data_IF_592474560640
#
_entry.id   IF_592474560640
#
_cell.length_a   1.000
_cell.length_b   1.000
_cell.length_c   1.000
_cell.angle_alpha   90.00
_cell.angle_beta   90.00
_cell.angle_gamma   90.00
#
_symmetry.space_group_name_H-M   'P 1'
#
loop_
_entity.id
_entity.type
_entity.pdbx_description
1 polymer ?
#
# COMPACT_ATOMS: atom_id res chain seq x y z
N UNK A 1 33.86 71.64 -6.04
CA UNK A 1 32.77 70.95 -6.78
C UNK A 1 33.08 69.99 -8.09
N UNK A 2 32.78 68.60 -6.77
CA UNK A 2 33.10 67.47 -7.00
C UNK A 2 32.02 67.07 -8.45
N UNK A 3 32.24 66.48 -9.25
CA UNK A 3 31.52 66.07 -10.84
C UNK A 3 31.36 64.35 -10.87
N UNK A 4 31.94 63.90 -10.00
CA UNK A 4 32.33 62.43 -10.14
C UNK A 4 31.71 61.32 -8.93
N UNK A 5 30.09 61.29 -9.15
CA UNK A 5 29.17 60.62 -8.46
C UNK A 5 27.90 59.87 -9.21
N UNK A 6 27.46 60.61 -10.17
CA UNK A 6 25.95 59.97 -11.27
C UNK A 6 26.75 58.70 -11.96
N UNK A 7 28.04 58.73 -12.33
CA UNK A 7 27.90 57.42 -13.23
C UNK A 7 28.26 56.39 -12.50
N UNK A 8 28.96 56.75 -11.33
CA UNK A 8 29.51 55.52 -10.49
C UNK A 8 27.75 54.73 -9.74
N UNK A 9 27.02 55.75 -8.86
CA UNK A 9 25.52 55.82 -8.81
C UNK A 9 25.05 54.59 -10.07
N UNK A 10 24.51 55.31 -11.24
CA UNK A 10 23.97 54.04 -12.33
C UNK A 10 24.47 52.83 -12.00
N UNK A 11 25.92 52.59 -11.77
CA UNK A 11 26.14 51.46 -12.23
C UNK A 11 25.98 50.54 -10.96
N UNK A 12 26.08 51.04 -9.87
CA UNK A 12 25.68 50.41 -8.64
C UNK A 12 24.28 50.53 -8.42
N UNK A 13 23.28 51.13 -9.21
CA UNK A 13 21.95 50.82 -9.22
C UNK A 13 22.15 49.61 -9.97
N UNK A 14 22.24 49.52 -11.05
CA UNK A 14 22.55 48.20 -12.59
C UNK A 14 22.86 47.34 -11.29
N UNK A 15 23.77 47.31 -10.86
CA UNK A 15 24.65 46.13 -10.22
C UNK A 15 23.40 45.55 -9.10
N UNK A 16 22.48 46.65 -8.29
CA UNK A 16 21.74 46.52 -7.40
C UNK A 16 20.59 45.53 -7.76
N UNK A 17 19.98 46.19 -9.02
CA UNK A 17 18.82 45.83 -9.84
C UNK A 17 18.93 44.64 -10.23
N UNK A 18 20.34 44.32 -10.92
CA UNK A 18 20.87 42.72 -11.41
C UNK A 18 20.75 42.22 -10.43
N UNK A 19 20.82 42.24 -9.18
CA UNK A 19 21.34 41.20 -8.22
C UNK A 19 20.03 40.59 -7.34
N UNK A 20 18.99 41.98 -7.54
CA UNK A 20 17.61 41.67 -7.18
C UNK A 20 17.06 40.92 -8.41
N UNK A 21 17.15 41.22 -9.29
CA UNK A 21 16.89 40.28 -10.67
C UNK A 21 17.23 38.68 -10.42
N UNK A 22 18.34 38.69 -9.63
CA UNK A 22 19.29 37.05 -9.56
C UNK A 22 18.87 36.70 -7.80
N UNK A 23 17.61 36.79 -7.29
CA UNK A 23 17.05 36.76 -6.12
C UNK A 23 17.24 34.69 -5.96
N UNK A 24 18.73 34.70 -5.64
CA UNK A 24 19.37 33.45 -5.30
C UNK A 24 17.64 32.53 -4.71
N UNK A 25 17.22 33.59 -3.88
CA UNK A 25 16.58 32.96 -2.72
C UNK A 25 15.18 32.80 -3.62
N UNK A 26 14.83 32.95 -4.70
CA UNK A 26 13.86 32.63 -5.54
C UNK A 26 14.22 31.19 -6.20
N UNK A 27 15.62 31.10 -6.66
CA UNK A 27 16.26 29.80 -7.00
C UNK A 27 15.91 28.25 -5.91
N UNK A 28 16.52 29.12 -4.68
CA UNK A 28 16.26 28.01 -3.11
C UNK A 28 14.77 27.90 -3.28
N UNK A 29 14.23 28.89 -3.22
CA UNK A 29 12.71 28.58 -3.05
C UNK A 29 11.94 27.22 -4.07
N UNK A 30 12.27 27.65 -4.83
CA UNK A 30 11.82 27.16 -6.41
C UNK A 30 12.37 25.88 -5.98
N UNK A 31 13.78 25.39 -5.75
CA UNK A 31 14.39 23.96 -5.63
C UNK A 31 14.01 23.23 -4.39
N UNK A 32 13.39 24.30 -3.40
CA UNK A 32 12.81 23.22 -2.36
C UNK A 32 11.19 22.86 -2.29
N UNK A 33 10.94 23.85 -3.06
CA UNK A 33 9.63 23.41 -3.90
C UNK A 33 9.46 21.92 -4.27
N UNK A 34 10.41 21.97 -5.43
CA UNK A 34 10.89 20.75 -6.20
C UNK A 34 11.02 19.75 -5.72
N UNK A 35 11.90 19.66 -5.27
CA UNK A 35 12.51 18.64 -3.92
C UNK A 35 10.93 18.23 -2.85
N UNK A 36 10.42 18.93 -2.60
CA UNK A 36 8.94 18.53 -1.69
C UNK A 36 8.35 17.86 -2.67
N UNK A 37 8.02 18.48 -3.62
CA UNK A 37 7.46 17.73 -4.58
C UNK A 37 7.66 15.91 -5.44
N UNK A 38 8.56 15.65 -5.76
CA UNK A 38 9.85 14.85 -5.59
C UNK A 38 9.43 13.88 -4.65
N UNK A 39 9.69 14.32 -3.34
CA UNK A 39 9.22 13.58 -2.15
C UNK A 39 8.15 12.78 -2.11
N UNK A 40 7.07 14.05 -2.57
CA UNK A 40 5.80 13.49 -2.02
C UNK A 40 5.52 12.39 -3.45
N UNK A 41 5.81 12.64 -4.59
CA UNK A 41 5.89 12.21 -5.76
C UNK A 41 6.23 10.77 -5.42
N UNK A 42 7.56 10.40 -4.65
CA UNK A 42 8.28 9.08 -4.84
C UNK A 42 7.37 8.10 -3.49
N UNK A 43 6.50 8.96 -2.52
CA UNK A 43 5.81 8.79 -1.57
C UNK A 43 4.65 8.75 -2.05
N UNK A 44 4.33 8.56 -3.04
CA UNK A 44 2.60 8.17 -4.15
C UNK A 44 2.98 7.21 -4.91
N UNK A 45 4.45 6.67 -5.45
CA UNK A 45 4.73 5.63 -5.72
C UNK A 45 4.18 4.33 -4.77
N UNK A 46 3.28 3.43 -5.18
CA UNK A 46 3.17 2.39 -4.40
C UNK A 46 3.97 0.77 -5.19
N UNK A 47 4.65 0.50 -3.48
CA UNK A 47 4.95 -0.48 -4.00
C UNK A 47 4.54 -1.53 -4.01
N UNK A 48 4.08 -2.56 -5.37
CA UNK A 48 3.15 -3.58 -4.95
C UNK A 48 4.58 -4.69 -5.39
N UNK A 49 4.58 -5.59 -4.31
CA UNK A 49 5.06 -6.78 -3.69
C UNK A 49 4.41 -7.93 -3.75
N UNK A 50 5.12 -8.48 -5.26
CA UNK A 50 4.42 -10.16 -5.56
C UNK A 50 5.18 -11.40 -5.24
N UNK A 51 5.04 -11.93 -4.15
CA UNK A 51 5.82 -13.29 -3.86
C UNK A 51 4.76 -14.16 -4.97
N UNK A 52 5.44 -15.19 -5.63
CA UNK A 52 5.38 -16.12 -6.31
C UNK A 52 6.24 -17.52 -5.47
N UNK A 53 5.33 -18.16 -5.46
CA UNK A 53 5.91 -19.91 -4.61
C UNK A 53 7.45 -19.43 -3.95
N UNK A 54 7.58 -18.76 -2.84
CA UNK A 54 8.71 -18.53 -2.03
C UNK A 54 9.29 -19.29 -1.45
N UNK A 55 10.22 -20.04 -1.46
CA UNK A 55 10.73 -21.53 -0.81
C UNK A 55 11.49 -21.65 0.52
N UNK A 56 11.64 -20.05 0.28
CA UNK A 56 12.86 -20.10 2.10
C UNK A 56 12.44 -19.15 2.57
N UNK A 57 12.72 -19.26 3.82
CA UNK A 57 13.06 -18.12 5.56
C UNK A 57 13.87 -17.04 4.81
N UNK A 58 14.54 -17.18 4.17
CA UNK A 58 15.88 -16.50 3.57
C UNK A 58 14.84 -15.13 2.85
N UNK A 59 14.34 -15.49 2.14
CA UNK A 59 13.60 -15.09 0.94
C UNK A 59 12.69 -14.11 1.83
N UNK A 60 11.66 -14.53 2.69
CA UNK A 60 10.96 -13.45 3.61
C UNK A 60 11.79 -12.79 4.03
N UNK A 61 12.81 -13.18 4.51
CA UNK A 61 13.93 -12.57 6.29
C UNK A 61 13.85 -10.88 4.90
N UNK A 62 15.00 -11.50 3.70
CA UNK A 62 15.42 -10.38 2.36
C UNK A 62 14.48 -9.42 2.39
N UNK A 63 12.95 -9.81 2.37
CA UNK A 63 11.28 -9.33 1.71
C UNK A 63 11.33 -8.31 2.95
N UNK A 64 11.25 -8.66 4.15
CA UNK A 64 10.93 -7.71 5.09
C UNK A 64 11.86 -6.86 5.20
N UNK A 65 12.96 -7.28 5.37
CA UNK A 65 14.20 -6.29 5.28
C UNK A 65 13.93 -4.90 4.21
N UNK A 66 13.90 -5.31 2.75
CA UNK A 66 13.62 -4.59 2.14
C UNK A 66 11.93 -3.60 2.24
N UNK A 67 11.09 -4.27 2.64
CA UNK A 67 9.91 -3.69 3.09
C UNK A 67 10.12 -2.65 3.67
N UNK A 68 11.17 -3.12 4.92
CA UNK A 68 11.11 -2.03 6.38
C UNK A 68 11.79 -0.80 5.80
N UNK A 69 12.86 -0.69 4.87
CA UNK A 69 13.53 -0.05 4.06
C UNK A 69 12.52 1.08 3.36
N UNK A 70 11.59 0.38 2.61
CA UNK A 70 10.49 1.27 1.83
C UNK A 70 9.40 1.12 3.12
N UNK A 71 9.28 1.40 4.05
CA UNK A 71 8.49 1.74 5.33
C UNK A 71 7.36 2.94 5.00
N UNK A 72 8.25 4.32 4.36
CA UNK A 72 7.52 5.08 4.15
C UNK A 72 6.23 5.13 2.78
N UNK A 73 6.53 3.72 1.83
CA UNK A 73 5.86 4.08 0.69
C UNK A 73 4.35 3.31 1.42
N UNK A 74 3.55 3.09 0.30
CA UNK A 74 2.27 2.66 -0.18
C UNK A 74 2.34 1.20 -0.38
N UNK A 75 2.28 0.28 0.09
CA UNK A 75 2.33 -0.82 -0.17
C UNK A 75 1.26 -1.70 -0.69
N UNK A 76 1.12 -2.82 -1.89
CA UNK A 76 0.31 -3.54 -2.22
C UNK A 76 0.92 -4.90 -2.49
N UNK A 77 0.37 -5.82 -2.25
CA UNK A 77 1.01 -7.43 -1.48
C UNK A 77 -0.08 -8.11 -2.47
N UNK A 78 0.64 -9.10 -2.56
CA UNK A 78 0.15 -9.96 -3.56
C UNK A 78 0.94 -11.71 -3.51
N UNK A 79 0.43 -12.35 -2.75
CA UNK A 79 1.02 -13.64 -2.29
C UNK A 79 0.27 -14.92 -2.75
N UNK A 80 1.15 -15.68 -3.69
CA UNK A 80 0.52 -16.74 -4.25
C UNK A 80 1.22 -18.22 -2.69
N UNK A 81 0.42 -19.20 -2.16
CA UNK A 81 0.81 -19.74 -1.28
C UNK A 81 -0.02 -20.78 -1.39
N UNK A 82 0.52 -21.72 -2.74
CA UNK A 82 -0.27 -22.37 -3.14
C UNK A 82 0.20 -24.20 -3.11
N UNK A 83 1.40 -23.83 -2.49
CA UNK A 83 2.07 -25.43 -2.13
C UNK A 83 2.00 -26.07 -1.03
N UNK A 84 1.10 -27.50 -1.04
CA UNK A 84 0.30 -28.16 -0.26
C UNK A 84 1.86 -28.63 0.91
N UNK A 85 1.78 -28.93 2.02
CA UNK A 85 2.39 -29.34 3.33
C UNK A 85 3.55 -28.60 3.63
N UNK A 86 3.97 -27.03 3.84
CA UNK A 86 4.54 -26.26 4.16
C UNK A 86 3.78 -25.34 4.66
N UNK A 87 4.66 -24.46 5.80
CA UNK A 87 3.81 -23.38 6.61
C UNK A 87 3.74 -22.38 5.83
N UNK A 88 2.57 -21.60 6.21
CA UNK A 88 2.32 -20.57 4.79
C UNK A 88 2.99 -19.30 4.85
N UNK A 89 3.06 -18.80 3.91
CA UNK A 89 4.37 -17.92 3.48
C UNK A 89 3.35 -16.44 4.17
N UNK A 90 2.56 -16.50 3.96
CA UNK A 90 1.57 -15.46 4.53
C UNK A 90 1.67 -15.14 5.94
N UNK A 91 1.51 -16.49 6.80
CA UNK A 91 1.29 -16.50 8.09
C UNK A 91 3.08 -16.13 8.49
N UNK A 92 3.70 -16.57 7.67
CA UNK A 92 5.34 -16.41 8.15
C UNK A 92 5.82 -14.98 7.77
N UNK A 93 5.12 -14.30 6.62
CA UNK A 93 5.75 -12.48 6.36
C UNK A 93 4.98 -11.65 7.62
N UNK A 94 3.64 -12.24 7.81
CA UNK A 94 3.19 -11.52 9.14
C UNK A 94 3.80 -11.42 10.57
N UNK A 95 4.10 -12.50 10.87
CA UNK A 95 4.91 -12.95 11.86
C UNK A 95 6.57 -12.08 11.79
N UNK A 96 7.12 -11.76 10.50
CA UNK A 96 8.43 -11.09 10.74
C UNK A 96 8.46 -9.89 9.92
N UNK A 97 7.35 -9.11 9.65
CA UNK A 97 6.83 -7.71 9.09
C UNK A 97 5.87 -7.00 9.61
N UNK A 98 5.66 -6.09 10.34
CA UNK A 98 4.37 -5.20 10.49
C UNK A 98 4.08 -4.31 9.85
N UNK A 99 2.89 -4.66 9.08
CA UNK A 99 2.66 -3.65 7.94
C UNK A 99 1.72 -2.21 8.26
N UNK A 100 2.73 -1.59 8.59
CA UNK A 100 2.22 0.07 8.85
C UNK A 100 1.06 0.57 7.35
N UNK A 101 2.01 0.55 6.27
CA UNK A 101 1.58 1.29 5.02
C UNK A 101 0.57 0.24 4.11
N UNK A 102 0.32 -1.07 4.38
CA UNK A 102 -0.82 -2.09 3.48
C UNK A 102 -1.30 -1.55 2.93
N UNK A 103 -1.66 -1.12 1.92
CA UNK A 103 -3.30 -1.17 1.59
C UNK A 103 -4.01 -1.40 1.01
N UNK A 104 -3.67 -2.89 0.18
CA UNK A 104 -4.29 -3.71 -0.84
C UNK A 104 -3.58 -4.89 -0.17
N UNK A 105 -4.18 -5.87 -0.32
CA UNK A 105 -3.77 -7.25 -0.45
C UNK A 105 -4.62 -7.97 -1.00
N UNK A 106 -3.89 -9.21 -2.09
CA UNK A 106 -4.44 -10.63 -2.38
C UNK A 106 -3.84 -11.78 -1.73
N UNK A 107 -4.51 -12.56 -1.65
CA UNK A 107 -3.97 -14.09 -0.91
C UNK A 107 -4.77 -14.88 -1.86
N UNK A 108 -3.87 -16.35 -2.50
CA UNK A 108 -3.80 -17.07 -3.41
C UNK A 108 -3.24 -18.01 -2.41
N UNK A 109 -4.44 -19.23 -2.08
CA UNK A 109 -3.96 -20.53 -1.11
C UNK A 109 -4.94 -21.70 -1.84
N UNK A 110 -4.31 -22.52 -0.79
CA UNK A 110 -5.05 -24.00 -1.45
C UNK A 110 -5.50 -24.60 0.01
N UNK A 111 -5.56 -24.20 0.99
CA UNK A 111 -5.75 -24.41 2.42
C UNK A 111 -6.55 -23.64 3.55
N UNK A 112 -7.90 -23.66 3.63
CA UNK A 112 -8.90 -22.82 3.97
C UNK A 112 -9.13 -22.51 5.55
N UNK A 113 -9.36 -23.22 6.29
CA UNK A 113 -9.44 -23.24 7.59
C UNK A 113 -9.00 -22.31 8.63
N UNK A 114 -7.51 -22.75 9.14
CA UNK A 114 -6.75 -22.28 10.08
C UNK A 114 -6.35 -21.55 9.71
N UNK A 115 -5.82 -21.32 8.26
CA UNK A 115 -4.64 -19.87 7.98
C UNK A 115 -5.88 -18.88 7.80
N UNK A 116 -6.78 -19.02 7.57
CA UNK A 116 -7.79 -17.97 6.95
C UNK A 116 -8.27 -17.12 8.71
N UNK A 117 -8.47 -17.88 9.88
CA UNK A 117 -8.73 -17.02 10.77
C UNK A 117 -7.39 -16.15 11.16
N UNK A 118 -6.00 -16.85 10.67
CA UNK A 118 -5.07 -16.29 11.44
C UNK A 118 -4.87 -15.10 10.61
N UNK A 119 -5.27 -15.19 9.43
CA UNK A 119 -4.93 -13.76 8.34
C UNK A 119 -6.26 -13.02 8.43
N UNK A 120 -7.06 -13.19 9.22
CA UNK A 120 -8.69 -11.84 9.00
C UNK A 120 -7.91 -11.63 10.50
N UNK A 121 -7.46 -11.72 11.62
CA UNK A 121 -6.87 -11.58 12.32
C UNK A 121 -5.70 -10.92 12.48
N UNK A 122 -4.66 -11.15 11.87
CA UNK A 122 -3.85 -9.73 11.24
C UNK A 122 -4.45 -8.59 10.71
N UNK A 123 -5.33 -9.27 9.52
CA UNK A 123 -6.07 -7.57 8.78
C UNK A 123 -6.54 -7.01 9.47
N UNK A 124 -7.18 -7.39 10.36
CA UNK A 124 -7.74 -6.49 11.74
C UNK A 124 -7.01 -5.49 12.34
N UNK A 125 -5.88 -5.66 12.24
CA UNK A 125 -4.32 -5.36 12.59
C UNK A 125 -4.41 -4.14 11.81
N UNK A 126 -4.61 -3.84 10.50
CA UNK A 126 -4.19 -3.39 9.42
C UNK A 126 -5.22 -1.69 9.59
N UNK A 127 -4.63 -0.82 10.40
CA UNK A 127 -5.47 0.39 10.29
C UNK A 127 -5.84 1.17 8.69
N UNK A 128 -4.41 1.08 7.73
CA UNK A 128 -4.92 1.50 6.34
C UNK A 128 -5.03 0.94 4.97
N UNK A 129 -6.00 -0.64 5.54
CA UNK A 129 -5.73 -1.71 4.54
C UNK A 129 -7.55 -0.98 4.01
N UNK A 130 -7.31 -0.59 2.39
CA UNK A 130 -8.40 -0.28 1.66
C UNK A 130 -9.13 -1.29 1.00
N UNK A 131 -8.04 -2.06 0.53
CA UNK A 131 -8.79 -3.67 -0.32
C UNK A 131 -7.99 -4.57 0.34
N UNK A 132 -9.11 -6.03 0.68
CA UNK A 132 -8.50 -7.20 0.81
C UNK A 132 -9.59 -7.82 -0.33
N UNK A 133 -8.75 -9.39 -0.56
CA UNK A 133 -8.95 -10.12 -1.60
C UNK A 133 -8.22 -11.55 -1.28
N UNK A 134 -9.13 -12.69 -0.98
CA UNK A 134 -9.11 -13.96 -1.14
C UNK A 134 -9.73 -14.36 -2.22
N UNK A 135 -8.68 -15.61 -2.78
CA UNK A 135 -8.69 -16.01 -4.29
C UNK A 135 -8.12 -17.95 -3.65
N UNK A 136 -9.47 -18.65 -3.06
CA UNK A 136 -8.87 -20.03 -2.97
C UNK A 136 -8.83 -21.25 -4.39
N UNK A 137 -7.85 -22.07 -4.54
CA UNK A 137 -7.57 -22.50 -5.65
C UNK A 137 -7.92 -24.10 -5.78
N UNK A 138 -8.15 -24.64 -4.45
CA UNK A 138 -8.48 -25.78 -3.89
C UNK A 138 -9.66 -26.35 -3.49
N UNK A 139 -10.58 -27.55 -4.11
CA UNK A 139 -11.88 -27.71 -4.12
C UNK A 139 -12.26 -28.80 -2.51
N UNK A 140 -11.90 -28.02 -1.92
CA UNK A 140 -12.62 -28.19 -0.93
C UNK A 140 -13.81 -27.46 -0.07
N UNK A 141 -14.59 -27.89 -0.35
CA UNK A 141 -15.90 -26.61 0.34
C UNK A 141 -16.18 -26.20 1.49
N UNK A 142 -15.33 -25.02 1.74
CA UNK A 142 -15.90 -24.50 2.95
C UNK A 142 -17.59 -24.43 2.41
N UNK A 143 -18.09 -24.60 3.81
CA UNK A 143 -19.71 -24.71 4.11
C UNK A 143 -19.87 -23.10 3.66
N UNK A 144 -21.17 -22.99 2.77
CA UNK A 144 -21.84 -21.36 2.39
C UNK A 144 -21.87 -20.77 3.72
N UNK A 145 -22.50 -21.25 5.26
CA UNK A 145 -22.43 -20.82 5.92
C UNK A 145 -20.97 -19.91 6.71
N UNK A 146 -20.12 -20.96 7.07
CA UNK A 146 -18.74 -20.55 7.11
C UNK A 146 -18.20 -18.84 6.29
N UNK A 147 -18.58 -19.68 5.06
CA UNK A 147 -17.96 -18.57 4.06
C UNK A 147 -18.76 -16.64 4.42
N UNK A 148 -19.68 -16.77 4.80
CA UNK A 148 -20.94 -15.88 5.17
C UNK A 148 -20.56 -15.59 6.49
N UNK A 149 -20.16 -16.22 7.40
CA UNK A 149 -19.58 -15.75 8.82
C UNK A 149 -18.20 -15.42 8.60
N UNK A 150 -17.31 -15.65 7.92
CA UNK A 150 -15.94 -15.34 7.53
C UNK A 150 -16.02 -13.89 6.68
N UNK A 151 -16.81 -13.71 5.77
CA UNK A 151 -16.96 -12.08 5.36
C UNK A 151 -18.09 -11.59 6.31
N UNK A 152 -18.56 -11.23 7.02
CA UNK A 152 -19.25 -11.09 8.25
C UNK A 152 -18.43 -10.52 9.00
N UNK A 153 -17.16 -11.88 9.67
CA UNK A 153 -16.53 -11.05 10.49
C UNK A 153 -15.25 -10.12 10.09
N UNK A 154 -14.96 -10.59 8.74
CA UNK A 154 -13.87 -9.47 8.58
C UNK A 154 -14.95 -8.06 8.42
N UNK A 155 -15.69 -8.20 7.59
CA UNK A 155 -17.09 -6.92 7.68
C UNK A 155 -17.21 -5.85 9.17
N UNK A 156 -17.26 -7.15 10.01
CA UNK A 156 -18.10 -5.99 11.45
C UNK A 156 -16.84 -5.81 12.20
N UNK A 157 -15.87 -6.22 12.42
CA UNK A 157 -14.11 -5.99 12.94
C UNK A 157 -13.44 -4.94 11.91
N UNK A 158 -14.27 -4.28 11.47
CA UNK A 158 -13.06 -3.50 10.40
C UNK A 158 -12.69 -1.81 10.80
N UNK A 159 -11.29 -1.62 10.07
CA UNK A 159 -10.74 -0.71 10.36
C UNK A 159 -11.59 0.78 9.73
N UNK A 160 -11.59 1.77 9.73
CA UNK A 160 -12.46 2.98 8.83
C UNK A 160 -12.25 2.97 7.19
N UNK A 161 -11.13 2.50 7.31
CA UNK A 161 -10.58 2.75 5.96
C UNK A 161 -10.93 1.49 4.77
N UNK A 162 -11.23 0.62 5.40
CA UNK A 162 -11.55 -0.85 4.57
C UNK A 162 -12.38 -0.45 3.44
N UNK A 163 -12.37 -0.36 2.32
CA UNK A 163 -13.39 -0.16 1.20
C UNK A 163 -14.21 -1.46 0.41
N UNK A 164 -13.19 -2.58 0.47
CA UNK A 164 -13.63 -3.70 -0.37
C UNK A 164 -13.39 -5.08 -0.19
N UNK A 165 -14.04 -6.15 0.05
CA UNK A 165 -13.60 -7.14 0.53
C UNK A 165 -14.35 -8.32 -0.59
N UNK A 166 -13.17 -9.13 -1.20
CA UNK A 166 -13.68 -9.78 -2.08
C UNK A 166 -13.17 -11.50 -1.36
N UNK A 167 -14.24 -12.62 -1.38
CA UNK A 167 -13.82 -13.59 -1.68
C UNK A 167 -14.09 -14.67 -2.48
N UNK A 168 -13.04 -15.22 -3.18
CA UNK A 168 -13.11 -16.01 -4.43
C UNK A 168 -12.86 -17.31 -4.22
N UNK A 169 -13.87 -18.49 -4.67
CA UNK A 169 -13.45 -20.01 -5.05
C UNK A 169 -14.26 -20.25 -6.01
N UNK A 170 -12.54 -21.44 -6.32
CA UNK A 170 -13.33 -21.89 -7.14
C UNK A 170 -14.38 -23.42 -6.91
N UNK A 171 -15.09 -22.81 -7.61
CA UNK A 171 -16.18 -23.59 -7.90
C UNK A 171 -16.72 -24.51 -9.31
N UNK A 172 -16.33 -26.08 -9.30
CA UNK A 172 -16.54 -26.16 -10.13
C UNK A 172 -18.14 -26.36 -11.38
N UNK A 173 -19.20 -25.53 -10.29
CA UNK A 173 -20.33 -25.45 -11.35
C UNK A 173 -20.64 -24.11 -12.05
N UNK A 174 -20.76 -23.67 -13.06
CA UNK A 174 -21.17 -22.15 -14.09
C UNK A 174 -21.31 -21.62 -13.75
N UNK A 175 -21.43 -21.07 -12.27
CA UNK A 175 -21.47 -19.93 -11.71
C UNK A 175 -20.57 -19.35 -10.42
N UNK A 176 -19.87 -18.96 -11.15
CA UNK A 176 -18.54 -18.29 -9.83
C UNK A 176 -19.52 -17.43 -9.09
N UNK A 177 -19.87 -18.35 -7.88
CA UNK A 177 -20.00 -17.43 -6.56
C UNK A 177 -18.93 -16.84 -5.99
N UNK A 178 -18.72 -15.39 -6.57
CA UNK A 178 -17.77 -14.23 -6.13
C UNK A 178 -18.53 -13.15 -5.04
N UNK A 179 -18.66 -13.67 -3.53
CA UNK A 179 -18.62 -12.76 -2.51
C UNK A 179 -17.42 -11.28 -2.70
N UNK A 180 -18.43 -10.55 -3.21
CA UNK A 180 -18.04 -8.99 -3.09
C UNK A 180 -18.32 -8.07 -2.35
N UNK A 181 -18.01 -7.49 -1.14
CA UNK A 181 -18.34 -6.81 -0.31
C UNK A 181 -17.73 -5.70 -0.18
N UNK A 182 -18.56 -4.99 -0.65
CA UNK A 182 -18.02 -3.19 -0.87
C UNK A 182 -18.66 -2.73 0.48
N UNK A 183 -17.76 -1.93 1.59
CA UNK A 183 -18.41 -1.11 2.32
C UNK A 183 -18.16 -0.11 2.27
N UNK A 184 -18.85 0.46 1.45
CA UNK A 184 -19.18 1.97 0.74
C UNK A 184 -19.93 2.74 2.33
N UNK A 185 -19.01 3.85 2.57
CA UNK A 185 -19.62 4.58 3.03
C UNK A 185 -20.34 5.76 2.06
N UNK A 186 -21.10 5.04 0.95
CA UNK A 186 -22.10 5.43 -0.18
C UNK A 186 -23.16 6.33 0.70
N UNK A 187 -23.26 7.16 1.37
CA UNK A 187 -25.00 7.66 1.35
C UNK A 187 -25.68 7.33 0.02
N UNK A 188 -27.01 6.82 0.31
CA UNK A 188 -27.99 6.75 -0.79
C UNK A 188 -27.70 8.10 -1.19
N UNK A 189 -27.18 8.56 -1.55
CA UNK A 189 -28.18 9.65 -2.75
C UNK A 189 -29.92 8.74 -3.51
N UNK A 190 -30.45 9.77 -2.88
CA UNK A 190 -32.11 9.32 -3.40
C UNK A 190 -32.49 8.02 -3.88
#
# INVERSE_FOLDING_TARGET
MDTHTHLEDLSNEIFFEIFDYLHAFDIFTGFASLNKRILSLLQSIRLDVIILNSHYDREINFLSSHLTFHADQVISLKCYDTIRNRSSIISLLFNRHHFVNLQSCIFIFDNPSIELENIIKQIQSLNKLVAFFIIQTDYKRINETDNCNITRTILMNKSSSLRSVKLDYDYDYLDISTYTSIASNLISLE
#
